data_IF_933204252122
#
_entry.id   IF_933204252122
#
_cell.length_a   1.000
_cell.length_b   1.000
_cell.length_c   1.000
_cell.angle_alpha   90.00
_cell.angle_beta   90.00
_cell.angle_gamma   90.00
#
_symmetry.space_group_name_H-M   'P 1'
#
loop_
_entity.id
_entity.type
_entity.pdbx_description
1 polymer ?
#
# COMPACT_ATOMS: atom_id res chain seq x y z
N UNK A 1 15.49 -0.67 12.98
CA UNK A 1 15.25 -0.84 11.81
C UNK A 1 14.24 -0.12 10.95
N UNK A 2 14.78 0.83 10.29
CA UNK A 2 14.05 1.95 9.48
C UNK A 2 13.72 1.08 7.92
N UNK A 3 12.72 0.95 7.64
CA UNK A 3 12.27 0.27 6.31
C UNK A 3 12.69 1.52 5.49
N UNK A 4 13.12 1.52 4.12
CA UNK A 4 13.74 2.60 3.49
C UNK A 4 12.58 3.16 2.41
N UNK A 5 11.99 4.48 2.47
CA UNK A 5 11.67 5.56 1.43
C UNK A 5 11.02 4.99 0.28
N UNK A 6 9.59 5.50 0.75
CA UNK A 6 8.55 5.22 -0.01
C UNK A 6 9.11 6.73 -1.07
N UNK A 7 9.42 6.49 -2.01
CA UNK A 7 9.69 7.99 -2.92
C UNK A 7 8.91 9.37 -2.61
N UNK A 8 9.61 9.75 -2.00
CA UNK A 8 8.68 11.67 -1.55
C UNK A 8 7.40 11.84 -2.42
N UNK A 9 5.93 11.78 -1.87
CA UNK A 9 5.34 11.73 -2.72
C UNK A 9 5.28 13.18 -3.35
N UNK A 10 4.87 13.77 -4.32
CA UNK A 10 4.79 15.18 -5.18
C UNK A 10 3.54 15.39 -5.44
N UNK A 11 3.23 16.42 -5.11
CA UNK A 11 2.24 17.48 -6.07
C UNK A 11 2.06 17.28 -7.13
N UNK A 12 0.84 16.45 -7.60
CA UNK A 12 0.48 16.35 -9.37
C UNK A 12 0.34 17.66 -9.98
N UNK A 13 0.34 18.96 -9.03
CA UNK A 13 0.49 19.95 -10.14
C UNK A 13 1.87 20.91 -10.18
N UNK A 14 2.18 21.27 -9.18
CA UNK A 14 3.77 21.69 -8.58
C UNK A 14 4.86 21.02 -8.42
N UNK A 15 4.75 19.68 -8.30
CA UNK A 15 5.80 18.72 -8.77
C UNK A 15 6.60 18.78 -6.73
N UNK A 16 6.34 19.60 -5.69
CA UNK A 16 6.73 19.84 -4.66
C UNK A 16 6.55 18.70 -4.05
N UNK A 17 7.56 18.03 -3.11
CA UNK A 17 7.20 17.14 -2.57
C UNK A 17 6.47 17.33 -1.21
N UNK A 18 5.57 16.45 -0.71
CA UNK A 18 4.87 16.76 0.45
C UNK A 18 4.55 15.47 1.02
N UNK A 19 4.11 15.80 2.26
CA UNK A 19 4.13 14.38 3.59
C UNK A 19 2.93 14.41 4.20
N UNK A 20 1.76 13.80 4.32
CA UNK A 20 1.12 13.52 5.11
C UNK A 20 -0.39 15.22 5.53
N UNK A 21 -0.21 15.79 3.94
CA UNK A 21 -0.56 17.51 4.10
C UNK A 21 -1.79 17.22 2.96
N UNK A 22 -3.15 17.65 3.27
CA UNK A 22 -4.08 17.59 2.38
C UNK A 22 -3.92 19.25 1.34
N UNK A 23 -3.14 19.94 2.03
CA UNK A 23 -2.85 20.77 1.08
C UNK A 23 -1.68 20.97 0.69
N UNK A 24 -0.96 21.17 -0.49
CA UNK A 24 0.50 21.85 -1.16
C UNK A 24 0.54 23.10 -0.78
N UNK A 25 2.16 22.73 0.04
CA UNK A 25 2.51 24.29 0.65
C UNK A 25 2.98 25.04 -0.25
N UNK A 26 3.21 24.51 -1.29
CA UNK A 26 3.75 25.08 -2.49
C UNK A 26 3.16 26.05 -3.11
N UNK A 27 1.84 25.46 -4.26
CA UNK A 27 0.68 25.75 -5.04
C UNK A 27 -0.56 26.00 -4.34
N UNK A 28 -0.61 25.37 -2.93
CA UNK A 28 -1.92 25.68 -2.16
C UNK A 28 -2.80 24.62 -3.12
N UNK A 29 -2.68 23.67 -3.76
CA UNK A 29 -3.72 22.52 -4.62
C UNK A 29 -3.97 21.61 -3.20
N UNK A 30 -5.37 21.43 -3.73
CA UNK A 30 -5.92 20.34 -2.76
C UNK A 30 -5.51 19.18 -3.62
N UNK A 31 -4.77 18.35 -2.12
CA UNK A 31 -4.50 16.71 -1.97
C UNK A 31 -5.57 15.60 -1.32
N UNK A 32 -6.19 15.99 -1.02
CA UNK A 32 -7.35 15.35 -0.11
C UNK A 32 -7.26 13.78 -0.98
N UNK A 33 -8.02 14.44 -1.66
CA UNK A 33 -7.80 12.84 -2.58
C UNK A 33 -7.03 12.27 -2.64
N UNK A 34 -5.52 12.50 -2.97
CA UNK A 34 -4.75 11.65 -3.20
C UNK A 34 -3.99 11.15 -2.05
N UNK A 35 -4.44 11.82 -0.89
CA UNK A 35 -4.22 11.22 0.52
C UNK A 35 -5.24 10.39 0.84
N UNK A 36 -6.16 10.44 0.60
CA UNK A 36 -7.46 9.33 1.17
C UNK A 36 -6.71 8.00 0.39
N UNK A 37 -6.59 8.00 -1.22
CA UNK A 37 -6.07 6.99 -1.84
C UNK A 37 -5.09 6.27 -1.07
N UNK A 38 -3.97 7.17 -0.57
CA UNK A 38 -2.55 6.75 -0.14
C UNK A 38 -2.95 5.79 1.73
N UNK A 39 -3.47 6.68 2.56
CA UNK A 39 -4.25 6.17 3.43
C UNK A 39 -5.26 4.89 3.10
N UNK A 40 -6.03 4.75 2.07
CA UNK A 40 -6.44 3.15 1.84
C UNK A 40 -5.74 2.17 1.83
N UNK A 41 -4.45 2.23 0.85
CA UNK A 41 -3.73 1.55 0.44
C UNK A 41 -2.71 0.90 1.43
N UNK A 42 -2.31 1.94 2.38
CA UNK A 42 -1.56 1.51 4.12
C UNK A 42 -2.75 1.05 4.65
N UNK A 43 -4.07 1.24 5.15
CA UNK A 43 -5.05 0.33 5.42
C UNK A 43 -5.02 -1.16 4.69
N UNK A 44 -5.03 -1.37 3.40
CA UNK A 44 -4.65 -2.33 3.39
C UNK A 44 -3.77 -3.40 3.28
N UNK A 45 -2.74 -3.24 3.18
CA UNK A 45 -1.33 -3.64 3.50
C UNK A 45 -1.47 -3.87 5.11
N UNK A 46 -1.82 -2.89 5.98
CA UNK A 46 -1.72 -3.28 7.28
C UNK A 46 -2.70 -4.36 7.42
N UNK A 47 -4.10 -4.79 6.75
CA UNK A 47 -4.83 -5.73 7.27
C UNK A 47 -4.15 -7.37 6.27
N UNK A 48 -3.67 -6.54 5.12
CA UNK A 48 -2.80 -7.94 4.70
C UNK A 48 -2.10 -8.73 5.52
N UNK A 49 -1.64 -7.70 6.22
CA UNK A 49 -0.17 -8.27 7.14
C UNK A 49 -0.95 -9.30 8.23
N UNK A 50 -2.06 -8.52 9.47
CA UNK A 50 -3.11 -9.07 10.14
C UNK A 50 -3.92 -10.49 9.44
N UNK A 51 -3.88 -10.31 8.14
CA UNK A 51 -4.76 -12.03 7.72
C UNK A 51 -3.34 -13.03 7.11
N UNK A 52 -1.89 -12.16 7.09
CA UNK A 52 -1.28 -13.51 7.15
C UNK A 52 -1.12 -14.19 8.67
N UNK A 53 -0.80 -13.44 9.84
CA UNK A 53 -0.37 -14.19 10.69
C UNK A 53 -2.01 -14.42 11.21
N UNK A 54 -2.92 -14.23 10.77
CA UNK A 54 -4.14 -15.11 10.92
C UNK A 54 -4.73 -16.58 10.07
N UNK A 55 -3.45 -16.44 9.38
CA UNK A 55 -3.26 -17.65 8.15
C UNK A 55 -4.50 -17.78 7.54
N UNK A 56 -5.15 -16.38 7.05
CA UNK A 56 -6.12 -16.18 6.16
C UNK A 56 -5.88 -15.87 5.02
N UNK A 57 -4.68 -16.75 4.27
CA UNK A 57 -3.64 -16.22 2.74
C UNK A 57 -4.52 -16.22 2.06
N UNK A 58 -5.67 -15.98 1.33
CA UNK A 58 -6.84 -15.84 0.46
C UNK A 58 -6.65 -14.21 0.80
N UNK A 59 -7.61 -13.89 2.02
CA UNK A 59 -7.51 -12.67 2.04
C UNK A 59 -6.90 -11.88 2.10
N UNK A 60 -5.71 -12.28 2.76
CA UNK A 60 -4.33 -11.31 2.67
C UNK A 60 -3.56 -11.03 1.38
N UNK A 61 -4.00 -11.89 0.10
CA UNK A 61 -3.60 -11.77 -1.07
C UNK A 61 -4.38 -11.15 -1.74
N UNK A 62 -6.23 -10.82 -1.71
CA UNK A 62 -6.86 -9.89 -2.20
C UNK A 62 -6.49 -8.60 -1.02
N UNK A 63 -6.06 -8.36 0.07
CA UNK A 63 -5.92 -7.46 0.19
C UNK A 63 -4.52 -6.96 -0.03
N UNK A 64 -3.50 -7.34 -0.13
CA UNK A 64 -2.18 -7.01 -0.62
C UNK A 64 -2.28 -6.28 -2.44
N UNK A 65 -3.07 -7.15 -2.71
CA UNK A 65 -3.27 -7.04 -4.55
C UNK A 65 -4.51 -5.87 -4.49
N UNK A 66 -5.17 -5.63 -3.97
CA UNK A 66 -6.12 -3.95 -3.90
C UNK A 66 -5.05 -2.94 -3.73
N UNK A 67 -4.36 -3.13 -2.59
CA UNK A 67 -3.06 -2.02 -1.71
C UNK A 67 -2.42 -1.94 -3.26
N UNK A 68 -1.94 -2.91 -3.55
CA UNK A 68 -1.05 -2.49 -4.87
C UNK A 68 -1.31 -1.83 -6.14
N UNK A 69 -2.60 -2.07 -6.25
CA UNK A 69 -3.63 -1.49 -7.42
C UNK A 69 -3.97 0.24 -6.97
N UNK A 70 -4.22 0.53 -5.97
CA UNK A 70 -4.58 1.92 -5.63
C UNK A 70 -3.17 2.25 -5.64
N UNK A 71 -1.94 1.91 -4.69
CA UNK A 71 -0.73 2.88 -5.15
C UNK A 71 0.58 1.40 -4.92
N UNK A 72 0.44 1.26 -5.97
CA UNK A 72 1.98 0.61 -6.57
C UNK A 72 3.22 1.11 -5.81
N UNK A 73 3.96 0.29 -5.31
CA UNK A 73 4.80 0.37 -4.58
C UNK A 73 5.98 -0.97 -4.12
N UNK A 74 7.45 -0.79 -4.74
CA UNK A 74 7.83 -1.87 -4.05
C UNK A 74 8.01 -3.08 -3.26
N UNK A 75 7.77 -2.48 -2.09
CA UNK A 75 6.92 -3.43 -1.21
C UNK A 75 5.61 -3.43 -0.86
N UNK A 76 4.59 -2.99 -1.42
CA UNK A 76 3.28 -3.43 -1.53
C UNK A 76 3.94 -4.55 -2.80
N UNK A 77 4.36 -4.72 -3.96
CA UNK A 77 4.80 -5.56 -4.90
C UNK A 77 5.44 -6.69 -4.22
N UNK A 78 6.23 -6.80 -3.56
CA UNK A 78 6.71 -7.88 -2.46
C UNK A 78 5.33 -8.40 -1.25
N UNK A 79 4.94 -8.12 -1.00
CA UNK A 79 3.78 -8.46 -0.30
C UNK A 79 2.79 -9.05 -1.27
N UNK A 80 2.33 -8.62 -2.31
CA UNK A 80 1.48 -9.28 -3.28
C UNK A 80 2.47 -10.82 -3.98
N UNK A 81 3.71 -10.58 -3.50
CA UNK A 81 4.21 -12.38 -4.05
C UNK A 81 4.27 -13.14 -3.01
N UNK A 82 4.72 -12.47 -1.77
CA UNK A 82 4.41 -13.24 -0.33
C UNK A 82 2.99 -14.03 -0.08
N UNK A 83 2.02 -13.17 -0.41
CA UNK A 83 1.23 -13.50 -0.15
C UNK A 83 -0.10 -14.77 -1.08
N UNK A 84 0.45 -14.28 -2.30
CA UNK A 84 0.22 -15.17 -3.20
C UNK A 84 1.04 -16.77 -3.55
N UNK A 85 2.39 -16.76 -2.87
CA UNK A 85 2.64 -18.13 -2.54
C UNK A 85 2.43 -18.45 -1.43
N UNK A 86 2.01 -18.29 -0.20
CA UNK A 86 1.21 -18.39 1.03
C UNK A 86 0.12 -19.05 0.59
N UNK A 87 -0.60 -18.25 -0.23
CA UNK A 87 -2.56 -18.92 -0.83
C UNK A 87 -2.08 -20.16 -1.54
N UNK A 88 -1.20 -20.29 -2.97
CA UNK A 88 -0.52 -21.41 -3.16
C UNK A 88 -0.34 -23.00 -2.56
N UNK A 89 0.25 -22.47 -1.74
CA UNK A 89 0.84 -23.43 -0.62
C UNK A 89 0.18 -24.24 0.31
N UNK A 90 -1.26 -23.16 0.71
CA UNK A 90 -2.55 -23.76 1.71
C UNK A 90 -3.40 -24.69 0.88
N UNK A 91 -3.44 -24.36 -0.70
CA UNK A 91 -4.02 -25.02 -1.14
C UNK A 91 -3.71 -26.39 -1.84
N UNK A 92 -2.38 -26.90 -2.02
CA UNK A 92 -1.22 -27.85 -2.55
C UNK A 92 -1.72 -28.48 -1.31
N UNK A 93 -1.17 -28.11 -0.16
CA UNK A 93 -1.04 -29.12 1.27
C UNK A 93 -3.02 -29.20 2.03
N UNK A 94 -4.03 -29.05 1.30
CA UNK A 94 -5.29 -29.45 1.88
C UNK A 94 -6.01 -30.66 0.75
#
# INVERSE_FOLDING_TARGET
MRISMDSALRCPVCRAGFRGTTRCSRCGADLTRLMTLLVTARHYRNKARKAICLRKFEEARALSTSAQKIHATQAGKRLCLLTSWLAYRQRALG
#
